data_IF_543521977814
#
_entry.id   IF_543521977814
#
_cell.length_a   1.000
_cell.length_b   1.000
_cell.length_c   1.000
_cell.angle_alpha   90.00
_cell.angle_beta   90.00
_cell.angle_gamma   90.00
#
_symmetry.space_group_name_H-M   'P 1'
#
loop_
_entity.id
_entity.type
_entity.pdbx_description
1 polymer ?
#
# COMPACT_ATOMS: atom_id res chain seq x y z
N UNK A 1 7.12 -5.40 -15.21
CA UNK A 1 8.08 -3.97 -15.07
C UNK A 1 9.36 -4.16 -14.57
N UNK A 2 9.52 -5.14 -13.65
CA UNK A 2 11.16 -5.60 -12.93
C UNK A 2 12.21 -5.75 -14.09
N UNK A 3 12.42 -6.53 -14.93
CA UNK A 3 13.14 -7.12 -15.85
C UNK A 3 13.43 -6.74 -17.43
N UNK A 4 12.23 -5.54 -17.14
CA UNK A 4 12.39 -5.00 -18.74
C UNK A 4 11.62 -3.46 -18.77
N UNK A 5 12.69 -2.57 -19.22
CA UNK A 5 11.99 -1.27 -19.12
C UNK A 5 10.77 -0.80 -19.82
N UNK A 6 11.62 -1.57 -21.15
CA UNK A 6 10.24 -0.99 -22.04
C UNK A 6 8.99 -1.67 -22.21
N UNK A 7 8.87 -3.02 -21.72
CA UNK A 7 7.71 -3.66 -21.26
C UNK A 7 7.13 -2.85 -19.53
N UNK A 8 7.96 -1.99 -18.84
CA UNK A 8 7.38 -1.34 -17.96
C UNK A 8 7.05 -0.31 -18.36
N UNK A 9 7.11 0.51 -19.52
CA UNK A 9 6.79 1.56 -19.76
C UNK A 9 5.65 1.22 -20.75
N UNK A 10 5.45 0.17 -21.89
CA UNK A 10 4.30 0.20 -22.35
C UNK A 10 2.96 -0.31 -21.30
N UNK A 11 2.99 -1.29 -20.54
CA UNK A 11 2.56 -1.51 -18.96
C UNK A 11 1.74 -0.17 -17.94
N UNK A 12 2.97 1.11 -17.91
CA UNK A 12 2.32 1.97 -17.62
C UNK A 12 1.74 3.03 -18.72
N UNK A 13 1.98 3.21 -20.04
CA UNK A 13 0.80 3.64 -20.69
C UNK A 13 -0.51 3.10 -20.62
N UNK A 14 -0.55 1.34 -20.93
CA UNK A 14 -1.76 1.11 -20.99
C UNK A 14 -2.53 1.52 -19.77
N UNK A 15 -1.73 1.06 -18.49
CA UNK A 15 -2.96 1.61 -17.08
C UNK A 15 -3.46 3.28 -17.12
N UNK A 16 -2.07 4.16 -17.87
CA UNK A 16 -3.05 5.48 -17.45
C UNK A 16 -3.91 5.52 -18.81
N UNK A 17 -4.00 5.30 -19.92
CA UNK A 17 -5.47 5.21 -20.62
C UNK A 17 -6.73 4.45 -20.82
N UNK A 18 -6.45 3.14 -19.50
CA UNK A 18 -7.80 2.22 -19.36
C UNK A 18 -7.97 2.29 -18.05
N UNK A 19 -7.43 3.26 -17.06
CA UNK A 19 -8.30 3.32 -15.81
C UNK A 19 -8.12 4.16 -15.05
N UNK A 20 -8.26 5.27 -15.35
CA UNK A 20 -8.50 6.78 -15.32
C UNK A 20 -7.08 6.69 -14.16
N UNK A 21 -6.73 6.04 -13.74
CA UNK A 21 -5.28 6.17 -12.97
C UNK A 21 -4.49 7.49 -13.18
N UNK A 22 -4.00 8.36 -12.26
CA UNK A 22 -2.85 9.93 -12.68
C UNK A 22 -1.55 9.36 -12.20
N UNK A 23 -1.28 8.10 -11.65
CA UNK A 23 -0.02 7.75 -11.50
C UNK A 23 0.00 6.45 -11.25
N UNK A 24 1.82 5.54 -11.45
CA UNK A 24 1.33 4.52 -10.98
C UNK A 24 2.70 4.28 -9.94
N UNK A 25 2.75 2.87 -9.35
CA UNK A 25 4.03 2.66 -7.88
C UNK A 25 4.06 1.44 -8.79
N UNK A 26 5.37 1.58 -8.62
CA UNK A 26 6.41 0.29 -8.86
C UNK A 26 7.29 -0.25 -7.44
N UNK A 27 7.47 -1.38 -7.07
CA UNK A 27 8.19 -2.23 -5.92
C UNK A 27 9.44 -2.08 -6.76
N UNK A 28 10.54 -1.89 -5.68
CA UNK A 28 12.01 -2.27 -5.96
C UNK A 28 12.96 -0.74 -5.86
N UNK A 29 14.17 -1.20 -5.97
CA UNK A 29 15.33 -0.40 -5.26
C UNK A 29 16.32 0.04 -6.70
N UNK A 30 17.68 0.17 -6.83
CA UNK A 30 18.18 -0.18 -7.82
C UNK A 30 17.52 -0.90 -8.96
N UNK A 31 17.58 -1.91 -8.81
CA UNK A 31 17.25 -3.05 -9.74
C UNK A 31 15.61 -2.59 -10.92
N UNK A 32 14.95 -1.33 -10.29
CA UNK A 32 13.71 -1.07 -11.14
C UNK A 32 14.37 0.59 -11.52
N UNK A 33 15.55 1.00 -11.33
CA UNK A 33 15.56 2.56 -11.52
C UNK A 33 15.44 2.69 -13.34
N UNK A 34 16.09 2.00 -14.05
CA UNK A 34 16.16 2.11 -15.18
C UNK A 34 14.44 2.03 -15.87
N UNK A 35 13.92 1.08 -15.14
CA UNK A 35 12.35 1.03 -15.78
C UNK A 35 11.72 2.55 -15.27
N UNK A 36 11.86 2.62 -14.03
CA UNK A 36 11.33 3.95 -13.95
C UNK A 36 11.59 5.26 -14.55
N UNK A 37 13.49 5.78 -14.75
CA UNK A 37 13.32 6.34 -15.78
C UNK A 37 12.97 6.76 -16.91
N UNK A 38 12.70 5.64 -17.46
CA UNK A 38 11.68 5.62 -18.83
C UNK A 38 10.47 5.80 -19.17
N UNK A 39 9.99 5.27 -17.75
CA UNK A 39 8.33 5.57 -17.58
C UNK A 39 8.17 7.71 -17.78
N UNK A 40 9.26 8.00 -16.42
CA UNK A 40 9.18 9.17 -16.07
C UNK A 40 9.19 10.32 -17.13
N UNK A 41 10.24 9.49 -18.11
CA UNK A 41 10.63 10.68 -19.28
C UNK A 41 9.23 10.68 -20.39
N UNK A 42 8.44 10.11 -20.31
CA UNK A 42 7.00 9.85 -20.99
C UNK A 42 6.39 10.71 -20.50
N UNK A 43 6.59 11.72 -18.86
CA UNK A 43 5.66 12.28 -17.98
C UNK A 43 4.93 11.90 -17.40
N UNK A 44 4.61 10.41 -17.29
CA UNK A 44 3.91 9.54 -16.64
C UNK A 44 4.76 9.61 -14.88
N UNK A 45 3.87 10.16 -14.09
CA UNK A 45 3.58 9.81 -12.35
C UNK A 45 4.10 8.70 -11.68
N UNK A 46 5.92 8.76 -11.44
CA UNK A 46 5.74 7.32 -10.68
C UNK A 46 5.58 7.67 -8.86
N UNK A 47 5.51 6.58 -8.15
CA UNK A 47 5.68 6.37 -6.77
C UNK A 47 6.68 5.18 -6.20
N UNK A 48 7.67 5.37 -5.84
CA UNK A 48 8.45 4.32 -5.45
C UNK A 48 7.73 3.15 -4.34
N UNK A 49 8.20 2.37 -4.31
CA UNK A 49 8.19 0.87 -3.09
C UNK A 49 9.35 0.39 -2.47
N UNK A 50 9.62 0.79 -1.28
CA UNK A 50 10.39 0.40 -0.73
C UNK A 50 10.13 -0.10 0.80
N UNK A 51 10.79 -1.37 1.73
CA UNK A 51 11.05 -1.94 2.27
C UNK A 51 10.33 -3.27 1.74
N UNK A 52 9.53 -3.67 2.62
CA UNK A 52 8.52 -5.24 2.54
C UNK A 52 7.69 -4.65 1.12
N UNK A 53 8.57 -5.31 0.09
CA UNK A 53 7.79 -5.47 -1.39
C UNK A 53 7.18 -6.98 -1.75
N UNK A 54 6.13 -6.87 -1.52
CA UNK A 54 5.15 -7.98 -1.24
C UNK A 54 5.11 -9.16 -2.33
N UNK A 55 5.24 -8.42 -3.82
CA UNK A 55 5.56 -8.77 -5.01
C UNK A 55 7.32 -9.80 -4.75
N UNK A 56 7.68 -9.63 -4.47
CA UNK A 56 9.13 -10.15 -3.78
C UNK A 56 9.10 -11.32 -2.73
N UNK A 57 7.68 -11.70 -2.00
CA UNK A 57 7.31 -12.12 -0.93
C UNK A 57 8.40 -13.91 -0.88
N UNK A 58 8.93 -14.54 -2.57
CA UNK A 58 9.73 -15.58 -2.52
C UNK A 58 11.14 -15.07 -2.69
N UNK A 59 11.25 -14.11 -2.62
CA UNK A 59 12.86 -14.27 -2.71
C UNK A 59 13.25 -13.84 -1.08
N UNK A 60 12.18 -13.17 -0.34
CA UNK A 60 12.40 -12.89 1.58
C UNK A 60 11.86 -13.69 2.04
N UNK A 61 11.01 -14.71 1.65
CA UNK A 61 10.62 -15.96 2.45
C UNK A 61 9.21 -15.68 3.51
N UNK A 62 9.41 -14.24 3.87
CA UNK A 62 8.51 -13.94 4.75
C UNK A 62 7.84 -12.27 4.34
N UNK A 63 6.77 -12.23 5.30
CA UNK A 63 5.99 -10.93 5.61
C UNK A 63 6.92 -10.28 6.95
N UNK A 64 8.10 -10.66 7.34
CA UNK A 64 8.48 -9.47 8.60
C UNK A 64 8.77 -8.40 8.27
N UNK A 65 9.26 -8.00 9.31
CA UNK A 65 9.50 -6.45 9.10
C UNK A 65 11.15 -6.09 8.67
N UNK A 66 11.05 -5.83 7.71
CA UNK A 66 12.75 -5.59 7.01
C UNK A 66 13.75 -4.33 7.49
N UNK A 67 14.57 -4.39 7.12
CA UNK A 67 15.95 -3.45 7.34
C UNK A 67 16.19 -3.02 8.83
N UNK A 68 16.22 -4.24 9.13
CA UNK A 68 16.68 -4.77 11.09
C UNK A 68 18.13 -4.42 11.27
N UNK A 69 18.41 -4.78 10.01
CA UNK A 69 20.14 -4.99 9.89
C UNK A 69 20.68 -3.67 9.38
N UNK A 70 22.14 -3.31 9.69
CA UNK A 70 22.53 -1.71 9.44
C UNK A 70 22.85 -1.68 8.02
N UNK A 71 23.07 -3.47 7.18
CA UNK A 71 23.99 -3.50 5.42
C UNK A 71 21.95 -2.98 4.45
N UNK A 72 20.73 -3.89 5.48
CA UNK A 72 19.63 -3.25 5.13
C UNK A 72 19.25 -2.48 5.28
N UNK A 73 19.41 -1.38 6.15
CA UNK A 73 19.10 -0.07 6.23
C UNK A 73 19.76 0.53 5.58
N UNK A 74 21.28 0.82 5.39
CA UNK A 74 21.63 1.82 4.46
C UNK A 74 21.90 1.32 2.72
N UNK A 75 21.20 0.13 2.55
CA UNK A 75 20.32 0.16 0.93
C UNK A 75 19.21 0.72 0.93
N UNK A 76 17.71 0.21 1.75
CA UNK A 76 17.76 1.06 1.68
C UNK A 76 17.07 2.79 1.70
N UNK A 77 18.34 3.17 2.10
CA UNK A 77 18.50 4.77 2.37
C UNK A 77 19.21 4.90 0.75
N UNK A 78 19.86 4.31 0.54
CA UNK A 78 20.29 4.44 -1.04
C UNK A 78 19.33 4.33 -2.27
N UNK A 79 18.66 3.35 -1.92
CA UNK A 79 17.76 3.12 -2.62
C UNK A 79 16.78 3.97 -2.72
N UNK A 80 16.12 4.62 -1.58
CA UNK A 80 15.27 6.07 -1.44
C UNK A 80 15.28 6.76 -2.53
N UNK A 81 16.94 7.74 -1.93
CA UNK A 81 17.66 8.62 -2.78
C UNK A 81 17.96 8.36 -4.47
N UNK A 82 18.06 6.91 -4.84
CA UNK A 82 18.22 6.50 -6.20
C UNK A 82 16.85 6.80 -6.85
N UNK A 83 15.33 6.26 -6.15
CA UNK A 83 14.36 6.35 -6.45
C UNK A 83 14.11 7.95 -6.89
N UNK A 84 14.45 8.54 -6.02
CA UNK A 84 14.37 10.38 -5.91
C UNK A 84 15.01 10.76 -6.97
N UNK A 85 16.22 10.25 -7.72
CA UNK A 85 16.84 11.01 -8.20
C UNK A 85 16.33 10.30 -10.10
N UNK A 86 15.85 9.17 -9.80
CA UNK A 86 14.85 8.63 -10.97
C UNK A 86 13.72 9.60 -11.37
N UNK A 87 13.20 10.19 -10.48
CA UNK A 87 12.04 11.21 -10.79
C UNK A 87 10.90 10.84 -10.12
N UNK A 88 10.87 10.19 -9.34
CA UNK A 88 9.96 9.39 -8.52
C UNK A 88 9.03 10.77 -7.66
N UNK A 89 7.87 11.19 -7.80
CA UNK A 89 7.70 11.87 -7.16
C UNK A 89 7.40 11.46 -5.79
N UNK A 90 7.01 10.48 -4.83
CA UNK A 90 6.80 10.01 -3.49
C UNK A 90 7.18 8.85 -3.35
N UNK A 91 7.53 8.16 -2.33
CA UNK A 91 7.79 7.14 -2.01
C UNK A 91 7.29 6.34 -0.77
N UNK A 92 6.30 5.14 -1.36
CA UNK A 92 6.24 3.97 0.21
C UNK A 92 7.49 3.58 0.95
N UNK A 93 7.13 3.88 2.58
CA UNK A 93 8.19 2.67 2.76
C UNK A 93 6.76 1.71 3.78
N UNK A 94 7.28 0.42 3.21
CA UNK A 94 6.28 -0.44 3.79
C UNK A 94 6.95 -1.18 4.93
N UNK A 95 6.46 -1.14 6.49
CA UNK A 95 7.29 -2.81 7.15
C UNK A 95 8.75 -2.40 7.97
N UNK A 96 9.20 -1.30 7.82
CA UNK A 96 10.29 -0.95 8.66
C UNK A 96 10.22 -0.29 9.83
N UNK A 97 11.95 -0.50 10.78
CA UNK A 97 12.05 0.34 11.66
C UNK A 97 11.37 2.01 11.49
N UNK A 98 10.69 2.52 12.39
CA UNK A 98 10.14 4.06 12.74
C UNK A 98 10.94 4.73 12.06
N UNK A 99 12.06 4.15 13.36
CA UNK A 99 13.36 5.76 13.44
C UNK A 99 13.74 5.65 11.94
N UNK A 100 14.08 4.65 11.48
CA UNK A 100 14.45 4.52 10.18
C UNK A 100 13.99 5.33 9.02
N UNK A 101 12.52 5.20 9.14
CA UNK A 101 11.73 5.69 8.14
C UNK A 101 11.50 7.14 8.05
N UNK A 102 11.76 7.82 9.13
CA UNK A 102 12.28 9.08 9.77
C UNK A 102 13.08 9.82 9.21
N UNK A 103 14.55 8.95 9.52
CA UNK A 103 15.33 9.45 9.07
C UNK A 103 15.15 9.50 7.30
N UNK A 104 14.76 8.68 6.94
CA UNK A 104 15.13 8.07 5.11
C UNK A 104 13.88 9.49 4.68
N UNK A 105 12.52 10.09 5.17
CA UNK A 105 11.71 10.73 5.34
C UNK A 105 12.48 12.38 5.31
N UNK A 106 13.28 12.92 6.12
CA UNK A 106 13.98 13.72 6.31
C UNK A 106 15.31 13.88 5.43
N UNK A 107 15.66 12.78 4.94
CA UNK A 107 16.72 12.57 3.64
C UNK A 107 15.99 12.97 2.45
N UNK A 108 14.96 12.97 2.36
CA UNK A 108 14.28 12.83 0.77
C UNK A 108 13.34 14.93 0.58
N UNK A 109 13.36 14.82 -0.39
CA UNK A 109 12.56 16.01 -0.95
C UNK A 109 11.09 15.77 -1.51
N UNK A 110 10.99 14.50 -2.12
CA UNK A 110 9.59 14.04 -2.21
C UNK A 110 8.92 13.73 -1.27
N UNK A 111 7.73 13.70 -1.02
CA UNK A 111 6.96 12.87 -0.06
C UNK A 111 7.28 11.46 0.40
N UNK A 112 7.23 11.10 1.76
CA UNK A 112 7.01 9.68 1.86
C UNK A 112 5.77 9.10 2.54
N UNK A 113 5.23 7.96 2.23
CA UNK A 113 3.69 7.66 2.79
C UNK A 113 4.15 6.05 3.71
N UNK A 114 4.15 6.51 4.28
CA UNK A 114 3.99 5.06 5.43
C UNK A 114 3.13 4.44 5.69
N UNK A 115 3.20 2.57 5.67
CA UNK A 115 2.51 1.99 6.31
C UNK A 115 3.29 0.71 7.10
N UNK A 116 2.82 0.58 8.37
CA UNK A 116 3.82 -0.01 9.08
C UNK A 116 5.65 0.87 9.39
N UNK A 117 5.52 1.49 8.71
CA UNK A 117 6.74 2.44 9.23
C UNK A 117 6.51 3.37 9.97
N UNK A 118 5.47 3.72 11.52
CA UNK A 118 5.61 4.92 12.21
C UNK A 118 5.11 5.49 11.46
N UNK A 119 5.11 6.79 12.57
CA UNK A 119 4.50 8.67 12.33
C UNK A 119 5.29 9.11 11.83
N UNK A 120 6.60 8.88 11.25
CA UNK A 120 7.63 9.95 10.79
C UNK A 120 7.70 10.10 9.05
N UNK A 121 6.96 9.28 8.59
CA UNK A 121 6.65 9.96 6.98
C UNK A 121 5.46 10.70 6.98
N UNK A 122 5.27 11.32 5.90
CA UNK A 122 5.00 12.87 4.99
C UNK A 122 3.36 12.38 5.10
N UNK A 123 2.97 11.30 5.16
CA UNK A 123 1.53 9.97 4.73
C UNK A 123 1.62 8.89 5.16
N UNK A 124 0.46 8.86 4.89
CA UNK A 124 -0.45 7.07 5.69
C UNK A 124 -1.02 6.78 4.73
N UNK A 125 -0.58 5.20 4.30
CA UNK A 125 -1.74 4.13 3.77
C UNK A 125 -1.88 3.11 4.66
N UNK A 126 -3.16 2.80 4.36
CA UNK A 126 -4.00 1.18 4.88
C UNK A 126 -4.77 0.96 3.75
N UNK A 127 -4.66 -0.69 4.29
CA UNK A 127 -5.70 -0.94 3.33
C UNK A 127 -7.20 -1.16 3.78
N UNK A 128 -7.62 -0.52 2.93
CA UNK A 128 -9.77 -0.19 3.19
C UNK A 128 -10.18 -1.02 4.07
N UNK A 129 -9.75 -2.22 3.28
CA UNK A 129 -10.65 -3.63 4.07
C UNK A 129 -10.30 -3.84 5.02
N UNK A 130 -9.25 -3.83 5.87
CA UNK A 130 -8.19 -4.19 6.53
C UNK A 130 -9.00 -3.06 7.84
N UNK A 131 -8.30 -2.09 7.19
CA UNK A 131 -9.26 -0.78 8.26
C UNK A 131 -10.40 -0.56 9.01
N UNK A 132 -11.21 -1.43 8.06
CA UNK A 132 -12.84 -0.83 8.17
C UNK A 132 -13.08 -2.38 8.53
N UNK A 133 -12.33 -3.47 8.69
CA UNK A 133 -12.80 -4.65 9.32
C UNK A 133 -13.44 -5.47 8.80
N UNK A 134 -13.39 -5.53 7.61
CA UNK A 134 -13.74 -6.47 6.56
C UNK A 134 -13.23 -8.30 6.82
N UNK A 135 -11.75 -7.58 6.75
CA UNK A 135 -11.10 -8.45 6.60
C UNK A 135 -10.60 -9.18 7.96
N UNK A 136 -10.81 -10.59 8.60
CA UNK A 136 -10.65 -10.64 10.35
C UNK A 136 -9.65 -11.55 10.12
N UNK A 137 -9.05 -11.91 9.31
CA UNK A 137 -7.75 -12.50 9.97
C UNK A 137 -6.08 -11.90 9.52
N UNK A 138 -6.23 -11.30 9.05
CA UNK A 138 -5.41 -10.23 9.02
C UNK A 138 -5.11 -9.27 9.95
N UNK A 139 -4.59 -9.91 11.36
CA UNK A 139 -4.00 -8.62 11.94
C UNK A 139 -2.92 -8.29 12.76
N UNK A 140 -1.84 -7.31 11.17
CA UNK A 140 -0.36 -7.03 11.66
C UNK A 140 -0.45 -5.86 12.52
N UNK A 141 0.28 -6.11 13.51
CA UNK A 141 0.63 -5.04 14.34
C UNK A 141 0.51 -3.40 14.22
N UNK A 142 0.91 -3.20 12.89
CA UNK A 142 0.47 -1.53 12.59
C UNK A 142 -1.07 -1.27 12.00
N UNK A 143 -1.55 -2.36 11.64
CA UNK A 143 -3.19 -2.01 11.53
C UNK A 143 -3.93 -1.83 12.65
N UNK A 144 -4.29 -0.20 12.73
CA UNK A 144 -5.84 0.25 13.61
C UNK A 144 -7.10 -0.36 12.72
N UNK A 145 -8.26 -0.76 13.48
CA UNK A 145 -9.04 -1.19 12.62
C UNK A 145 -9.95 -0.09 13.23
N UNK A 146 -10.97 0.78 12.39
CA UNK A 146 -11.52 2.00 12.53
C UNK A 146 -12.91 1.55 12.66
N UNK A 147 -13.33 0.33 12.42
CA UNK A 147 -14.91 -0.01 12.36
C UNK A 147 -14.42 -1.56 12.16
N UNK A 148 -15.86 -2.24 12.98
CA UNK A 148 -15.69 -3.88 12.82
C UNK A 148 -16.88 -4.16 11.89
N UNK A 149 -16.85 -4.20 10.74
CA UNK A 149 -17.53 -4.40 9.78
C UNK A 149 -18.45 -5.53 9.78
N UNK A 150 -17.32 -6.50 10.16
CA UNK A 150 -17.68 -8.16 10.31
C UNK A 150 -18.90 -8.16 11.14
N UNK A 151 -18.49 -7.63 12.57
CA UNK A 151 -19.63 -8.13 13.63
C UNK A 151 -20.90 -7.28 13.76
N UNK A 152 -20.62 -5.45 12.53
CA UNK A 152 -21.98 -5.39 12.35
C UNK A 152 -22.38 -5.81 11.36
N UNK A 153 -22.20 -6.37 10.18
CA UNK A 153 -23.22 -6.96 8.94
C UNK A 153 -23.88 -7.89 9.96
N UNK A 154 -22.72 -9.20 10.62
CA UNK A 154 -23.69 -10.02 11.64
C UNK A 154 -24.70 -9.76 12.87
N UNK A 155 -24.71 -8.87 12.94
CA UNK A 155 -25.51 -8.27 13.78
C UNK A 155 -27.04 -7.69 13.24
N UNK A 156 -26.47 -6.92 12.36
CA UNK A 156 -27.67 -6.78 11.21
C UNK A 156 -28.86 -8.24 10.81
N UNK A 157 -27.64 -8.99 10.17
CA UNK A 157 -28.29 -10.39 9.26
C UNK A 157 -29.44 -11.27 10.49
N UNK A 158 -28.65 -10.86 11.71
CA UNK A 158 -29.72 -11.65 13.32
C UNK A 158 -30.31 -11.02 13.10
N UNK A 159 -30.85 -9.83 13.02
CA UNK A 159 -31.85 -8.39 13.59
C UNK A 159 -32.83 -9.24 12.49
N UNK A 160 -32.16 -9.22 11.32
CA UNK A 160 -33.22 -9.18 10.28
C UNK A 160 -33.84 -10.49 10.06
N UNK A 161 -32.86 -11.48 10.78
CA UNK A 161 -33.43 -12.91 10.76
C UNK A 161 -34.67 -12.95 12.28
N UNK A 162 -34.38 -12.51 13.00
CA UNK A 162 -35.15 -12.25 13.87
C UNK A 162 -36.86 -11.40 13.87
N UNK A 163 -36.84 -10.69 12.88
CA UNK A 163 -38.13 -9.87 12.42
C UNK A 163 -38.57 -10.61 11.65
N UNK A 164 -37.96 -11.44 10.51
CA UNK A 164 -38.80 -12.47 10.05
C UNK A 164 -39.42 -13.38 10.70
N UNK A 165 -38.50 -14.00 11.50
CA UNK A 165 -39.20 -15.12 12.51
C UNK A 165 -40.58 -14.44 13.59
N UNK A 166 -40.60 -13.28 13.91
CA UNK A 166 -41.03 -12.60 14.68
C UNK A 166 -42.66 -12.35 14.02
N UNK A 167 -42.05 -12.03 12.44
CA UNK A 167 -43.59 -11.95 11.49
C UNK A 167 -43.41 -10.14 11.56
N UNK A 168 -42.13 -9.11 12.03
CA UNK A 168 -42.16 -7.78 12.67
C UNK A 168 -42.13 -7.54 10.59
N UNK A 169 -41.37 -8.06 10.25
CA UNK A 169 -40.55 -7.51 8.88
C UNK A 169 -41.29 -8.50 7.46
N UNK A 170 -42.40 -8.27 6.52
CA UNK A 170 -42.58 -6.80 6.69
C UNK A 170 -43.84 -6.62 7.71
N UNK A 171 -43.83 -5.52 8.56
CA UNK A 171 -45.25 -5.02 9.08
C UNK A 171 -46.32 -4.52 8.47
N UNK A 172 -47.55 -4.02 8.87
CA UNK A 172 -48.23 -2.70 8.07
C UNK A 172 -47.73 -1.57 7.54
N UNK A 173 -46.73 -0.83 7.25
CA UNK A 173 -45.96 -0.28 6.87
C UNK A 173 -45.03 -0.55 5.62
N UNK A 174 -44.43 -1.74 5.47
CA UNK A 174 -43.74 -2.55 4.38
C UNK A 174 -44.17 -3.30 3.54
N UNK A 175 -45.86 -2.99 3.24
CA UNK A 175 -46.83 -4.14 2.37
C UNK A 175 -47.31 -2.68 1.90
N UNK A 176 -48.09 -3.22 0.90
CA UNK A 176 -49.27 -2.57 -0.15
C UNK A 176 -50.52 -3.14 -0.19
#
# INVERSE_FOLDING_TARGET
YQGNSKEALTSAIRIMKETGGHSIKLEGGEEVVDSIKRIVDTGIPVMGHLGLTPQSIYKFGTYTVRAKEEAEAEKLKKDALLLQEAGCFAVVLEKIPAVLAAEVSKSLHIPTIGIGAGNGCDGQVLVMHDMLGINTEFKPRFLRQYLNMAEQVTGAIQSYISDIRSGDFPNEKEQY
#
